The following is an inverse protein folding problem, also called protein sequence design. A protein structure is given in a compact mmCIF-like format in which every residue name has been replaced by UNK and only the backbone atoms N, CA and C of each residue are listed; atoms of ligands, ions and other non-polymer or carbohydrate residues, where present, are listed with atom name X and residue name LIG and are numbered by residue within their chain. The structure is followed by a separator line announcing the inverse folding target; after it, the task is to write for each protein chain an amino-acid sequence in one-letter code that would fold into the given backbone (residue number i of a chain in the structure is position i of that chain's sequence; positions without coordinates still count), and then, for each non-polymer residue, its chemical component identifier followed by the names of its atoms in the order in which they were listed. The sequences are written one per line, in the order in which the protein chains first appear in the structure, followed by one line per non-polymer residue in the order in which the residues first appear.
data_IF_484910257780
#
_entry.id   IF_484910257780
#
_cell.length_a   1.000
_cell.length_b   1.000
_cell.length_c   1.000
_cell.angle_alpha   90.00
_cell.angle_beta   90.00
_cell.angle_gamma   90.00
#
_symmetry.space_group_name_H-M   'P 1'
#
loop_
_entity.id
_entity.type
_entity.pdbx_description
1 polymer ?
#
# COMPACT_ATOMS: atom_id res chain seq x y z
N UNK A 1 19.63 -20.86 -56.23
CA UNK A 1 20.88 -20.02 -55.47
C UNK A 1 20.13 -19.08 -54.23
N UNK A 2 19.89 -19.22 -52.64
CA UNK A 2 21.22 -18.81 -52.46
C UNK A 2 21.00 -17.05 -51.93
N UNK A 3 20.55 -16.31 -51.17
CA UNK A 3 21.00 -17.40 -49.44
C UNK A 3 20.17 -16.37 -48.12
N UNK A 4 20.24 -16.65 -46.98
CA UNK A 4 19.98 -16.05 -45.74
C UNK A 4 20.19 -14.44 -45.91
N UNK A 5 19.53 -14.10 -44.89
CA UNK A 5 19.91 -13.35 -43.82
C UNK A 5 18.49 -12.35 -42.91
N UNK A 6 18.55 -13.17 -41.85
CA UNK A 6 18.34 -13.23 -40.52
C UNK A 6 17.17 -12.07 -39.74
N UNK A 7 16.41 -12.92 -39.17
CA UNK A 7 15.94 -12.30 -37.44
C UNK A 7 16.02 -10.72 -36.99
N UNK A 8 14.51 -10.54 -36.65
CA UNK A 8 15.06 -9.23 -36.20
C UNK A 8 13.86 -9.93 -35.20
N UNK A 9 13.79 -10.31 -34.33
CA UNK A 9 14.07 -11.22 -32.81
C UNK A 9 13.73 -9.52 -32.62
N UNK A 10 12.59 -9.05 -32.45
CA UNK A 10 11.73 -8.12 -31.75
C UNK A 10 11.73 -8.58 -30.33
N UNK A 11 13.25 -8.43 -29.52
CA UNK A 11 13.19 -8.49 -27.64
C UNK A 11 11.85 -7.53 -27.34
N UNK A 12 11.14 -8.34 -26.99
CA UNK A 12 10.56 -7.86 -26.01
C UNK A 12 11.08 -7.42 -24.81
N UNK A 13 11.83 -6.08 -25.02
CA UNK A 13 12.85 -6.16 -23.90
C UNK A 13 11.63 -5.67 -22.58
N UNK A 14 11.97 -6.88 -21.64
CA UNK A 14 11.51 -6.18 -20.51
C UNK A 14 9.81 -6.06 -20.15
N UNK A 15 9.30 -6.90 -19.71
CA UNK A 15 8.67 -6.16 -18.37
C UNK A 15 9.45 -5.75 -17.61
N UNK A 16 10.17 -4.68 -17.58
CA UNK A 16 10.50 -4.15 -16.54
C UNK A 16 9.25 -3.96 -15.74
N UNK A 17 9.60 -4.97 -14.16
CA UNK A 17 8.89 -5.21 -12.43
C UNK A 17 7.51 -4.50 -12.91
N UNK A 18 6.72 -5.32 -12.53
CA UNK A 18 5.19 -5.03 -12.39
C UNK A 18 5.17 -3.98 -11.56
N UNK A 19 4.59 -2.43 -11.19
CA UNK A 19 3.81 -1.65 -10.59
C UNK A 19 3.84 -2.28 -8.90
N UNK A 20 4.27 -1.28 -8.52
CA UNK A 20 3.94 -0.27 -6.87
C UNK A 20 3.77 0.94 -7.39
N UNK A 21 2.94 1.24 -8.00
CA UNK A 21 1.86 2.26 -7.49
C UNK A 21 1.42 1.72 -5.85
N UNK A 22 2.13 2.36 -5.19
CA UNK A 22 2.12 2.20 -3.32
C UNK A 22 0.60 2.63 -3.18
N UNK A 23 0.10 1.61 -3.79
CA UNK A 23 -1.63 1.24 -2.72
C UNK A 23 -1.30 0.45 -1.77
N UNK A 24 -1.21 1.77 -0.84
CA UNK A 24 -0.96 1.55 1.07
C UNK A 24 -1.85 0.22 1.15
N UNK A 25 -1.87 -1.51 0.43
CA UNK A 25 -2.50 -2.36 0.68
C UNK A 25 -2.54 -2.70 2.14
N UNK A 26 -3.13 -2.08 3.38
CA UNK A 26 -2.90 -2.48 4.92
C UNK A 26 -3.69 -3.84 4.41
N UNK A 27 -3.35 -4.73 5.28
CA UNK A 27 -3.52 -5.79 6.29
C UNK A 27 -5.01 -5.96 6.61
N UNK A 28 -5.72 -6.41 6.05
CA UNK A 28 -7.60 -6.09 6.93
C UNK A 28 -7.61 -7.13 7.81
N UNK A 29 -8.28 -5.91 8.93
CA UNK A 29 -8.25 -6.00 10.23
C UNK A 29 -7.21 -5.44 11.13
N UNK A 30 -5.70 -4.81 10.54
CA UNK A 30 -4.83 -4.95 11.57
C UNK A 30 -5.24 -2.98 11.34
N UNK A 31 -4.94 -2.28 12.29
CA UNK A 31 -5.41 -0.97 13.08
C UNK A 31 -4.13 -0.69 13.01
N UNK A 32 -3.94 0.87 12.54
CA UNK A 32 -2.63 1.47 12.59
C UNK A 32 -2.98 3.57 13.09
N UNK A 33 -2.18 3.86 13.46
CA UNK A 33 -2.13 5.23 13.91
C UNK A 33 -2.42 5.87 12.73
N UNK A 34 -2.72 7.46 12.29
CA UNK A 34 -3.07 8.19 11.56
C UNK A 34 -3.54 9.61 11.64
N UNK A 35 -3.39 10.33 10.70
CA UNK A 35 -3.73 11.76 10.98
C UNK A 35 -4.63 12.01 9.91
N UNK A 36 -5.77 12.69 10.22
CA UNK A 36 -7.01 13.51 9.97
C UNK A 36 -6.69 14.93 9.70
N UNK A 37 -5.81 15.63 9.19
CA UNK A 37 -5.35 17.44 9.06
C UNK A 37 -5.48 17.73 10.50
N UNK A 38 -6.18 16.95 11.05
CA UNK A 38 -6.49 18.01 12.63
C UNK A 38 -6.03 17.36 13.77
N UNK A 39 -5.98 16.50 13.84
CA UNK A 39 -6.23 15.27 14.93
C UNK A 39 -5.44 13.50 14.71
N UNK A 40 -4.86 13.37 15.63
CA UNK A 40 -4.76 11.95 15.35
C UNK A 40 -5.98 11.19 14.94
N UNK A 41 -5.66 9.80 14.64
CA UNK A 41 -6.87 8.67 14.23
C UNK A 41 -6.28 7.36 14.12
N UNK A 42 -7.09 6.80 14.43
CA UNK A 42 -6.90 5.26 14.61
C UNK A 42 -7.79 5.03 13.28
N UNK A 43 -6.78 3.85 12.37
CA UNK A 43 -7.68 3.62 11.07
C UNK A 43 -7.86 2.40 11.13
N UNK A 44 -9.02 1.54 10.09
CA UNK A 44 -8.66 0.09 10.37
C UNK A 44 -8.44 -0.38 8.89
N UNK A 45 -8.18 -1.07 8.91
CA UNK A 45 -7.95 -1.78 6.80
C UNK A 45 -9.04 -2.31 7.20
N UNK A 46 -9.99 -2.59 6.08
CA UNK A 46 -11.23 -3.10 5.51
C UNK A 46 -10.95 -4.14 4.74
N UNK A 47 -11.62 -5.17 4.59
CA UNK A 47 -11.21 -6.18 3.65
C UNK A 47 -11.09 -5.84 1.87
N UNK A 48 -11.34 -4.18 1.46
CA UNK A 48 -10.89 -3.57 0.14
C UNK A 48 -9.64 -3.31 0.32
N UNK A 49 -8.77 -3.35 1.34
CA UNK A 49 -7.86 -2.85 1.61
C UNK A 49 -7.48 -1.59 1.57
N UNK A 50 -8.37 -1.28 2.25
CA UNK A 50 -8.48 0.42 2.45
C UNK A 50 -8.51 0.87 3.81
N UNK A 51 -7.63 1.95 4.39
CA UNK A 51 -7.95 2.65 5.55
C UNK A 51 -9.16 3.04 5.80
N UNK A 52 -9.63 3.00 6.85
CA UNK A 52 -11.23 3.28 7.36
C UNK A 52 -11.17 4.15 8.36
N UNK A 53 -11.59 5.25 9.01
CA UNK A 53 -11.19 5.91 10.32
C UNK A 53 -12.30 5.06 11.48
N UNK A 54 -11.55 4.74 12.41
CA UNK A 54 -12.54 3.84 13.72
C UNK A 54 -12.55 4.87 14.29
N UNK A 55 -11.49 5.81 14.37
CA UNK A 55 -11.63 6.75 16.35
C UNK A 55 -11.01 7.60 15.85
N UNK A 56 -11.31 8.72 16.64
CA UNK A 56 -10.64 10.06 16.49
C UNK A 56 -9.74 9.98 18.03
N UNK A 57 -8.53 10.08 18.18
CA UNK A 57 -7.90 10.90 18.81
C UNK A 57 -8.13 12.05 19.86
N UNK A 58 -8.64 12.08 21.09
CA UNK A 58 -8.19 13.76 21.75
C UNK A 58 -6.59 14.06 21.81
N UNK A 59 -5.88 13.00 21.95
CA UNK A 59 -4.38 13.23 22.22
C UNK A 59 -4.13 12.84 21.16
N UNK A 60 -2.60 11.98 21.62
CA UNK A 60 -1.78 11.51 20.96
C UNK A 60 -1.95 9.66 20.10
N UNK A 61 -1.77 9.77 19.35
CA UNK A 61 -1.81 7.96 18.99
C UNK A 61 -0.50 7.34 18.97
N UNK A 62 -0.61 6.35 20.26
CA UNK A 62 0.67 5.18 20.55
C UNK A 62 0.23 3.64 20.19
N UNK A 63 1.34 3.46 19.54
CA UNK A 63 1.47 1.84 19.83
C UNK A 63 1.38 1.46 21.19
N UNK A 64 0.59 0.77 21.75
CA UNK A 64 0.93 -0.24 22.99
C UNK A 64 0.75 -1.50 22.82
N UNK A 65 1.60 -2.42 22.90
CA UNK A 65 1.97 -4.00 22.75
C UNK A 65 1.42 -4.55 21.52
N UNK A 66 1.68 -3.07 20.65
CA UNK A 66 1.74 -3.68 19.14
C UNK A 66 0.42 -2.93 18.30
N UNK A 67 -0.63 -2.48 19.13
CA UNK A 67 -2.04 -2.02 19.25
C UNK A 67 -1.75 -0.38 18.97
N UNK A 68 -2.69 0.13 17.89
CA UNK A 68 -2.70 1.68 17.94
C UNK A 68 -3.87 2.20 19.35
N UNK A 69 -3.82 3.12 20.19
CA UNK A 69 -4.52 3.43 21.32
C UNK A 69 -4.41 5.06 21.28
N UNK A 70 -5.49 5.59 21.50
CA UNK A 70 -5.58 7.19 22.30
C UNK A 70 -5.24 7.21 23.37
N UNK A 71 -3.93 8.07 23.78
CA UNK A 71 -3.78 8.70 24.86
C UNK A 71 -3.63 10.23 24.88
#
# INVERSE_FOLDING_TARGET
MQFQTLIAAIAFAAFGAAQTTSVTSCTPGTYQCGWNGSKNIINVCNASHQLQLTAICSGSCQYINGLPYCV
#
